data_IF_050849845897
#
_entry.id   IF_050849845897
#
_cell.length_a   1.000
_cell.length_b   1.000
_cell.length_c   1.000
_cell.angle_alpha   90.00
_cell.angle_beta   90.00
_cell.angle_gamma   90.00
#
_symmetry.space_group_name_H-M   'P 1'
#
loop_
_entity.id
_entity.type
_entity.pdbx_description
1 polymer ?
#
# COMPACT_ATOMS: atom_id res chain seq x y z
N UNK A 1 -27.92 7.85 14.40
CA UNK A 1 -26.58 9.24 15.11
C UNK A 1 -25.79 8.21 14.87
N UNK A 2 -25.18 8.04 13.92
CA UNK A 2 -23.83 8.10 13.37
C UNK A 2 -22.61 8.95 14.01
N UNK A 3 -21.86 8.75 14.93
CA UNK A 3 -20.88 9.31 15.20
C UNK A 3 -19.82 10.27 14.27
N UNK A 4 -18.80 10.79 14.84
CA UNK A 4 -18.31 11.47 13.30
C UNK A 4 -17.27 10.42 12.99
N UNK A 5 -17.34 9.46 11.95
CA UNK A 5 -16.28 8.67 11.23
C UNK A 5 -14.89 9.00 11.17
N UNK A 6 -14.32 8.49 12.05
CA UNK A 6 -12.84 8.72 12.21
C UNK A 6 -12.37 8.40 10.54
N UNK A 7 -11.89 8.95 9.77
CA UNK A 7 -11.76 8.67 8.11
C UNK A 7 -11.35 6.96 8.85
N UNK A 8 -11.41 5.62 7.89
CA UNK A 8 -10.88 4.59 7.49
C UNK A 8 -9.60 4.93 6.58
N UNK A 9 -8.54 4.51 7.23
CA UNK A 9 -7.51 4.96 6.59
C UNK A 9 -6.87 4.48 5.45
N UNK A 10 -7.89 4.33 4.41
CA UNK A 10 -7.68 3.43 3.11
C UNK A 10 -8.80 3.45 2.46
N UNK A 11 -9.89 4.04 2.73
CA UNK A 11 -11.26 4.07 2.16
C UNK A 11 -11.39 4.53 0.33
N UNK A 12 -10.41 4.75 -0.34
CA UNK A 12 -10.46 4.97 -1.40
C UNK A 12 -9.57 4.10 -2.48
N UNK A 13 -9.15 3.49 -1.99
CA UNK A 13 -7.84 2.75 -2.59
C UNK A 13 -6.62 3.37 -3.01
N UNK A 14 -6.64 4.52 -2.27
CA UNK A 14 -5.05 5.50 -2.08
C UNK A 14 -4.08 5.09 -1.23
N UNK A 15 -2.94 5.15 -1.47
CA UNK A 15 -2.31 4.54 -0.13
C UNK A 15 -2.04 5.71 1.29
N UNK A 16 -1.73 5.01 2.23
CA UNK A 16 -1.56 6.01 3.09
C UNK A 16 -0.96 7.51 3.14
N UNK A 17 -1.48 8.49 3.81
CA UNK A 17 -0.45 9.53 3.45
C UNK A 17 0.96 9.65 4.43
N UNK A 18 1.73 10.04 3.71
CA UNK A 18 2.71 9.91 4.73
C UNK A 18 2.91 11.54 5.37
N UNK A 19 2.45 11.25 6.65
CA UNK A 19 2.35 12.53 7.17
C UNK A 19 3.76 12.73 7.61
N UNK A 20 4.77 12.07 7.85
CA UNK A 20 6.12 12.26 7.95
C UNK A 20 7.25 11.95 6.96
N UNK A 21 8.47 12.83 7.00
CA UNK A 21 9.31 12.91 5.95
C UNK A 21 10.05 11.50 5.84
N UNK A 22 9.77 10.88 4.50
CA UNK A 22 10.50 9.96 4.08
C UNK A 22 12.02 9.33 4.24
N UNK A 23 12.74 9.49 5.27
CA UNK A 23 14.18 9.64 5.73
C UNK A 23 15.40 7.96 5.12
N UNK A 24 15.93 7.77 4.44
CA UNK A 24 16.74 7.23 3.42
C UNK A 24 15.98 6.10 2.36
N UNK A 25 16.26 5.17 2.52
CA UNK A 25 16.07 4.22 1.83
C UNK A 25 15.74 4.56 -0.10
N UNK A 26 16.37 5.92 -0.58
CA UNK A 26 16.42 6.03 -1.88
C UNK A 26 16.24 4.68 -2.44
N UNK A 27 17.71 3.85 -2.37
CA UNK A 27 18.39 2.87 -3.33
C UNK A 27 17.34 1.58 -2.95
N UNK A 28 16.36 1.45 -1.55
CA UNK A 28 15.45 0.34 -1.97
C UNK A 28 14.24 0.70 -2.65
N UNK A 29 13.71 2.43 -2.45
CA UNK A 29 12.46 2.83 -3.59
C UNK A 29 12.85 2.20 -4.90
N UNK A 30 14.37 2.99 -5.12
CA UNK A 30 14.63 2.81 -6.78
C UNK A 30 14.67 1.30 -7.09
N UNK A 31 15.06 0.44 -6.04
CA UNK A 31 15.15 -1.08 -6.96
C UNK A 31 13.91 -1.59 -6.78
N UNK A 32 12.52 -1.04 -5.90
CA UNK A 32 11.31 -1.71 -5.92
C UNK A 32 10.78 -1.27 -6.93
N UNK A 33 11.24 0.35 -7.35
CA UNK A 33 10.51 0.54 -8.94
C UNK A 33 11.10 -0.09 -10.17
N UNK A 34 12.50 -0.54 -10.14
CA UNK A 34 12.96 -1.45 -10.83
C UNK A 34 12.58 -2.66 -10.87
N UNK A 35 12.42 -3.28 -9.31
CA UNK A 35 11.29 -4.98 -10.00
C UNK A 35 10.06 -4.67 -10.33
N UNK A 36 9.13 -3.55 -10.19
CA UNK A 36 8.01 -3.17 -10.31
C UNK A 36 7.67 -2.99 -11.97
N UNK A 37 9.09 -2.80 -12.81
CA UNK A 37 9.00 -2.68 -14.44
C UNK A 37 9.41 -4.00 -14.72
N UNK A 38 9.60 -4.61 -14.19
CA UNK A 38 10.37 -6.31 -14.78
C UNK A 38 9.44 -7.46 -14.18
N UNK A 39 8.60 -7.33 -13.44
CA UNK A 39 8.29 -8.42 -12.75
C UNK A 39 6.33 -8.18 -12.85
N UNK A 40 5.86 -9.29 -12.58
CA UNK A 40 4.32 -8.86 -12.46
C UNK A 40 3.80 -8.83 -10.88
N UNK A 41 4.40 -9.37 -10.01
CA UNK A 41 4.33 -9.53 -8.74
C UNK A 41 5.75 -9.34 -8.34
N UNK A 42 6.09 -8.30 -7.27
CA UNK A 42 6.74 -8.41 -6.15
C UNK A 42 6.67 -7.88 -4.82
N UNK A 43 6.69 -8.59 -3.71
CA UNK A 43 6.56 -9.03 -2.45
C UNK A 43 7.90 -8.11 -2.11
N UNK A 44 7.69 -7.60 -0.88
CA UNK A 44 8.50 -7.00 -0.26
C UNK A 44 8.32 -7.34 1.50
N UNK A 45 9.30 -8.16 1.81
CA UNK A 45 9.95 -8.83 2.61
C UNK A 45 10.41 -7.77 3.64
N UNK A 46 10.66 -8.51 5.50
CA UNK A 46 11.76 -7.94 6.50
C UNK A 46 10.91 -7.56 7.46
N UNK A 47 11.63 -7.23 8.75
CA UNK A 47 10.97 -7.30 10.15
C UNK A 47 9.74 -6.09 10.34
N UNK A 48 9.26 -6.73 11.32
CA UNK A 48 8.02 -5.67 11.71
C UNK A 48 8.61 -4.26 11.87
N UNK A 49 7.82 -3.02 11.39
CA UNK A 49 7.66 -1.47 11.65
C UNK A 49 9.25 -1.25 10.70
N UNK A 50 9.73 -2.16 10.01
CA UNK A 50 10.98 -1.19 8.99
C UNK A 50 10.47 0.24 8.25
N UNK A 51 9.18 -0.33 7.91
CA UNK A 51 8.76 0.56 7.22
C UNK A 51 8.34 0.16 5.48
N UNK A 52 7.79 -0.93 5.81
CA UNK A 52 7.57 -1.56 4.16
C UNK A 52 6.36 -1.21 3.43
N UNK A 53 4.99 -0.95 4.17
CA UNK A 53 4.34 -0.53 3.33
C UNK A 53 4.20 1.09 3.20
N UNK A 54 4.61 2.00 4.10
CA UNK A 54 5.47 3.38 3.85
C UNK A 54 6.78 3.02 2.56
N UNK A 55 7.43 2.55 2.07
CA UNK A 55 8.13 2.10 0.77
C UNK A 55 7.65 1.78 -0.01
N UNK A 56 6.11 1.10 -0.01
CA UNK A 56 5.50 0.68 -1.08
C UNK A 56 4.39 2.16 -1.42
N UNK A 57 3.60 2.53 -0.69
CA UNK A 57 3.03 3.89 -0.55
C UNK A 57 4.12 4.93 -1.70
N UNK A 58 5.10 5.14 -1.28
CA UNK A 58 5.87 6.25 -1.70
C UNK A 58 6.36 6.05 -3.54
N UNK A 59 6.80 4.47 -3.44
CA UNK A 59 6.83 4.11 -4.55
C UNK A 59 5.86 4.34 -5.62
N UNK A 60 4.66 4.02 -5.32
CA UNK A 60 3.36 3.92 -5.52
C UNK A 60 2.59 5.54 -5.79
N UNK A 61 2.81 6.52 -5.54
CA UNK A 61 2.79 7.99 -5.17
C UNK A 61 3.23 8.75 -6.55
N UNK A 62 4.36 8.12 -6.86
CA UNK A 62 5.20 8.72 -7.79
C UNK A 62 5.01 7.70 -9.28
N UNK A 63 4.08 7.13 -9.17
CA UNK A 63 3.42 5.98 -10.41
C UNK A 63 2.89 6.58 -11.24
N UNK A 64 2.55 6.82 -12.32
CA UNK A 64 1.91 7.56 -13.63
C UNK A 64 0.77 6.80 -14.04
N UNK A 65 0.57 5.15 -13.44
CA UNK A 65 -0.44 4.41 -13.97
C UNK A 65 -1.59 4.55 -12.93
N UNK A 66 -2.53 4.22 -12.96
CA UNK A 66 -3.50 3.83 -11.84
C UNK A 66 -3.27 2.83 -11.46
N UNK A 67 -3.56 2.89 -9.94
CA UNK A 67 -3.25 1.87 -8.81
C UNK A 67 -4.51 2.24 -7.78
N UNK A 68 -4.37 0.77 -6.95
CA UNK A 68 -5.05 0.65 -5.94
C UNK A 68 -4.18 0.06 -4.96
N UNK A 69 -4.44 0.71 -3.67
CA UNK A 69 -4.14 0.09 -2.31
C UNK A 69 -5.31 -0.80 -1.79
N UNK A 70 -5.00 -1.92 -1.29
CA UNK A 70 -5.85 -2.88 -0.54
C UNK A 70 -5.42 -3.56 0.88
N UNK A 71 -6.01 -3.53 1.74
CA UNK A 71 -5.27 -3.78 3.36
C UNK A 71 -5.88 -4.98 3.04
N UNK A 72 -5.46 -6.07 3.07
CA UNK A 72 -5.73 -7.98 3.15
C UNK A 72 -5.64 -8.34 4.59
N UNK A 73 -5.39 -7.30 5.65
CA UNK A 73 -5.23 -8.62 7.21
C UNK A 73 -6.83 -8.47 7.56
N UNK A 74 -7.69 -7.61 7.41
CA UNK A 74 -9.40 -8.54 7.73
C UNK A 74 -9.52 -9.97 6.82
N UNK A 75 -8.69 -10.16 6.00
CA UNK A 75 -9.08 -10.95 4.93
C UNK A 75 -8.40 -12.32 5.35
N UNK A 76 -9.06 -13.64 6.29
CA UNK A 76 -8.62 -14.50 6.98
C UNK A 76 -8.98 -15.45 6.14
N UNK A 77 -10.12 -15.76 4.95
CA UNK A 77 -10.01 -16.76 3.94
C UNK A 77 -9.40 -16.25 2.56
N UNK A 78 -9.11 -16.65 1.64
CA UNK A 78 -9.16 -16.30 0.44
C UNK A 78 -10.31 -15.90 -0.53
N UNK A 79 -11.58 -16.61 0.00
CA UNK A 79 -12.73 -16.25 -0.48
C UNK A 79 -13.07 -14.47 -0.42
N UNK A 80 -12.58 -14.16 0.64
CA UNK A 80 -12.59 -12.44 1.13
C UNK A 80 -12.00 -11.96 0.43
N UNK A 81 -10.77 -12.24 -0.54
CA UNK A 81 -9.78 -11.34 -0.98
C UNK A 81 -10.72 -10.58 -1.80
N UNK A 82 -11.49 -11.08 -2.49
CA UNK A 82 -12.08 -10.48 -4.12
C UNK A 82 -12.84 -9.28 -3.24
N UNK A 83 -13.54 -9.30 -2.10
CA UNK A 83 -14.59 -8.24 -1.20
C UNK A 83 -13.51 -7.01 -1.16
N UNK A 84 -12.60 -7.21 -0.12
CA UNK A 84 -11.48 -6.75 0.00
C UNK A 84 -11.14 -5.47 -1.53
N UNK A 85 -10.86 -6.13 -2.03
CA UNK A 85 -10.33 -5.62 -3.56
C UNK A 85 -11.60 -4.52 -4.30
N UNK A 86 -12.82 -5.53 -4.03
CA UNK A 86 -14.09 -4.61 -4.68
C UNK A 86 -14.71 -3.51 -3.25
N UNK A 87 -14.03 -3.39 -2.18
CA UNK A 87 -14.71 -2.64 -0.98
C UNK A 87 -13.79 -1.00 -1.15
N UNK A 88 -12.44 -1.28 -1.95
CA UNK A 88 -10.98 -0.39 -2.11
C UNK A 88 -11.14 0.38 -3.03
N UNK A 89 -12.21 0.07 -4.21
CA UNK A 89 -12.03 0.49 -5.70
C UNK A 89 -12.86 0.86 -6.30
#
# INVERSE_FOLDING_TARGET
>A
MRGPQCPEPFADGEPPLELTGFVGRTAEAAGLAAALRSARLVTVTGAGGVGKSRLAARVVADWETAHGWVELAPAHDPEFVEYEVAEAL
#
